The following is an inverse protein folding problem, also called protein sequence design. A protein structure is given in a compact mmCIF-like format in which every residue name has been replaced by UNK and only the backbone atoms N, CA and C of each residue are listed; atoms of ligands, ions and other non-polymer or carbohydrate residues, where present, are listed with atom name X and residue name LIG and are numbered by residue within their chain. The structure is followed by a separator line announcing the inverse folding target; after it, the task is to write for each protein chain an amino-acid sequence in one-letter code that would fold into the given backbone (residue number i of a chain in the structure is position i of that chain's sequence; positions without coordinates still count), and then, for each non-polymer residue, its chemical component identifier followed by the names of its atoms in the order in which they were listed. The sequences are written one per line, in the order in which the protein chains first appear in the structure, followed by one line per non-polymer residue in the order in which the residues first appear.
data_IF_168009463454
#
_entry.id   IF_168009463454
#
_cell.length_a   1.000
_cell.length_b   1.000
_cell.length_c   1.000
_cell.angle_alpha   90.00
_cell.angle_beta   90.00
_cell.angle_gamma   90.00
#
_symmetry.space_group_name_H-M   'P 1'
#
loop_
_entity.id
_entity.type
_entity.pdbx_description
1 polymer ?
#
# COMPACT_ATOMS: atom_id res chain seq x y z
N UNK A 1 28.12 -2.76 10.48
CA UNK A 1 27.90 -4.06 10.49
C UNK A 1 26.70 -3.98 10.32
N UNK A 2 25.87 -4.72 10.34
CA UNK A 2 24.00 -5.18 10.63
C UNK A 2 23.73 -3.57 10.81
N UNK A 3 23.78 -2.57 10.11
CA UNK A 3 22.80 -1.82 10.52
C UNK A 3 21.94 -1.64 8.70
N UNK A 4 21.83 -2.33 8.21
CA UNK A 4 21.55 -2.67 7.08
C UNK A 4 20.15 -3.83 7.15
N UNK A 5 20.18 -4.25 8.54
CA UNK A 5 19.44 -5.28 8.95
C UNK A 5 18.34 -4.22 9.78
N UNK A 6 18.70 -3.41 10.46
CA UNK A 6 18.07 -2.55 10.92
C UNK A 6 17.31 -1.28 10.19
N UNK A 7 17.18 -1.06 9.03
CA UNK A 7 16.65 -0.15 8.50
C UNK A 7 15.22 -0.46 7.98
N UNK A 8 14.50 0.76 8.73
CA UNK A 8 12.63 0.24 8.68
C UNK A 8 12.42 0.08 7.75
N UNK A 9 11.83 -0.55 7.23
CA UNK A 9 11.17 -0.78 6.26
C UNK A 9 10.08 0.76 5.40
N UNK A 10 9.99 1.08 4.22
CA UNK A 10 9.26 2.20 4.40
C UNK A 10 7.51 1.81 3.87
N UNK A 11 6.91 2.42 4.58
CA UNK A 11 4.83 1.85 4.07
C UNK A 11 4.31 3.44 3.59
N UNK A 12 3.94 3.38 2.42
CA UNK A 12 2.92 4.32 2.28
C UNK A 12 2.15 4.01 1.88
N UNK A 13 0.92 4.95 2.52
CA UNK A 13 -0.46 4.95 2.78
C UNK A 13 -0.57 6.04 1.49
N UNK A 14 -2.03 5.62 0.73
CA UNK A 14 -2.96 6.59 0.15
C UNK A 14 -4.36 6.49 -0.07
N UNK A 15 -5.05 7.12 0.52
CA UNK A 15 -6.36 7.54 0.40
C UNK A 15 -6.89 8.95 0.82
N UNK A 16 -7.67 9.48 -0.12
CA UNK A 16 -8.65 10.71 0.27
C UNK A 16 -9.37 10.64 1.24
N UNK A 17 -9.51 9.44 2.21
CA UNK A 17 -10.30 9.70 3.13
C UNK A 17 -9.09 10.25 4.56
N UNK A 18 -9.75 11.28 5.25
CA UNK A 18 -9.13 11.30 6.40
C UNK A 18 -9.05 10.46 7.58
N UNK A 19 -10.04 10.20 7.70
CA UNK A 19 -10.50 9.12 8.84
C UNK A 19 -9.84 7.97 8.64
N UNK A 20 -9.58 7.17 6.94
CA UNK A 20 -8.77 6.21 6.71
C UNK A 20 -7.30 6.28 7.08
N UNK A 21 -6.84 7.12 6.39
CA UNK A 21 -5.42 7.76 7.09
C UNK A 21 -4.80 7.64 8.25
N UNK A 22 -5.91 8.69 9.49
CA UNK A 22 -5.87 8.68 10.65
C UNK A 22 -5.80 7.20 11.44
N UNK A 23 -6.77 6.35 10.77
CA UNK A 23 -6.81 4.62 11.43
C UNK A 23 -5.67 4.13 10.63
N UNK A 24 -5.10 4.09 10.02
CA UNK A 24 -3.63 3.54 9.73
C UNK A 24 -2.68 3.82 10.12
N UNK A 25 -2.52 5.29 9.79
CA UNK A 25 -1.23 5.90 10.65
C UNK A 25 -1.15 5.67 11.87
N UNK A 26 -2.36 5.21 12.88
CA UNK A 26 -2.58 5.00 14.18
C UNK A 26 -1.84 3.68 14.05
N UNK A 27 -1.83 2.74 13.15
CA UNK A 27 -1.80 1.37 13.47
C UNK A 27 -0.41 1.00 13.00
N UNK A 28 -0.07 1.81 11.86
CA UNK A 28 1.28 1.52 11.80
C UNK A 28 2.18 2.70 12.19
N UNK A 29 2.26 3.05 13.10
CA UNK A 29 3.02 4.16 14.29
C UNK A 29 3.63 3.07 15.08
N UNK A 30 2.83 1.89 15.34
CA UNK A 30 3.43 0.83 16.26
C UNK A 30 4.08 -0.08 16.02
N UNK A 31 4.48 -0.13 14.55
CA UNK A 31 5.31 -0.88 13.92
C UNK A 31 6.74 0.21 13.74
N UNK A 32 7.78 -0.52 13.52
CA UNK A 32 9.18 0.11 13.13
C UNK A 32 9.06 0.70 11.81
N UNK A 33 8.39 1.21 11.43
CA UNK A 33 8.63 1.45 9.86
C UNK A 33 8.50 3.59 9.82
N UNK A 34 8.77 3.36 8.58
CA UNK A 34 9.00 5.06 7.81
C UNK A 34 7.45 4.84 7.33
N UNK A 35 7.06 6.12 7.88
CA UNK A 35 5.57 6.30 7.11
C UNK A 35 5.13 7.29 6.07
N UNK A 36 4.97 7.33 5.45
CA UNK A 36 4.63 8.23 4.00
C UNK A 36 3.24 8.15 3.79
N UNK A 37 2.59 9.15 3.65
CA UNK A 37 1.03 9.27 3.19
C UNK A 37 0.87 10.04 2.13
N UNK A 38 -0.15 9.76 1.51
CA UNK A 38 -0.72 10.71 0.20
C UNK A 38 -2.10 10.64 0.21
N UNK A 39 -2.87 12.19 -0.31
CA UNK A 39 -4.25 12.19 -0.32
C UNK A 39 -4.76 11.83 -1.79
N UNK A 40 -4.03 11.62 -2.45
CA UNK A 40 -4.68 11.52 -3.88
C UNK A 40 -3.42 10.44 -4.72
N UNK A 41 -3.79 10.18 -6.07
CA UNK A 41 -3.07 9.14 -6.69
C UNK A 41 -2.05 9.71 -6.97
N UNK A 42 -1.69 10.92 -7.67
CA UNK A 42 -0.74 11.36 -8.62
C UNK A 42 0.62 11.69 -7.35
N UNK A 43 0.15 12.26 -6.00
CA UNK A 43 0.52 12.44 -4.86
C UNK A 43 1.61 10.88 -4.52
N UNK A 44 0.89 10.04 -4.74
CA UNK A 44 1.19 8.85 -4.08
C UNK A 44 2.18 8.49 -5.06
N UNK A 45 1.71 8.39 -6.40
CA UNK A 45 2.96 8.18 -7.11
C UNK A 45 4.84 8.75 -7.23
N UNK A 46 4.03 9.79 -7.34
CA UNK A 46 5.10 10.79 -6.92
C UNK A 46 6.65 10.30 -5.96
N UNK A 47 5.79 9.73 -4.71
CA UNK A 47 6.11 9.55 -3.07
C UNK A 47 6.94 8.17 -3.92
N UNK A 48 6.04 7.02 -4.44
CA UNK A 48 6.43 6.18 -4.67
C UNK A 48 7.80 6.20 -5.52
N UNK A 49 7.70 6.54 -6.52
CA UNK A 49 8.87 6.56 -7.19
C UNK A 49 10.05 7.34 -6.38
N UNK A 50 9.66 8.71 -5.64
CA UNK A 50 11.00 8.77 -5.11
C UNK A 50 11.61 8.35 -3.88
N UNK A 51 10.97 7.51 -3.32
CA UNK A 51 11.38 6.51 -2.11
C UNK A 51 10.96 4.60 -2.09
N UNK A 52 10.76 4.49 -3.44
CA UNK A 52 10.95 3.13 -3.17
C UNK A 52 10.23 2.49 -1.90
N UNK A 53 9.50 2.59 -2.00
CA UNK A 53 8.97 1.86 -0.38
C UNK A 53 8.53 0.36 -0.59
N UNK A 54 8.77 -0.11 0.75
CA UNK A 54 8.37 -1.67 0.46
C UNK A 54 7.33 -2.14 0.54
N UNK A 55 6.30 -1.03 0.80
CA UNK A 55 5.08 -1.17 0.90
C UNK A 55 4.10 -0.70 0.52
N UNK A 56 3.10 -0.04 -0.24
CA UNK A 56 1.82 0.72 -0.27
C UNK A 56 0.66 0.05 0.04
N UNK A 57 -0.35 0.62 0.70
CA UNK A 57 -1.72 0.42 1.11
C UNK A 57 -2.34 1.70 0.10
N UNK A 58 -3.14 1.18 -0.67
CA UNK A 58 -3.68 2.23 -1.36
C UNK A 58 -5.35 1.88 -1.78
N UNK A 59 -5.71 3.09 -1.73
CA UNK A 59 -7.41 2.99 -1.83
C UNK A 59 -7.45 3.07 -3.42
N UNK A 60 -8.67 2.20 -3.72
CA UNK A 60 -8.30 2.11 -4.95
C UNK A 60 -9.31 3.22 -5.58
N UNK A 61 -10.62 3.88 -5.15
CA UNK A 61 -11.11 5.41 -5.74
C UNK A 61 -10.37 6.52 -5.42
N UNK A 62 -9.53 6.96 -5.80
CA UNK A 62 -8.82 8.69 -5.45
C UNK A 62 -8.21 9.28 -6.96
N UNK A 63 -8.40 10.26 -6.66
CA UNK A 63 -8.36 11.68 -7.33
C UNK A 63 -7.02 11.28 -8.35
N UNK A 64 -7.24 11.49 -9.14
CA UNK A 64 -6.17 11.39 -10.30
C UNK A 64 -5.74 10.11 -10.49
N UNK A 65 -4.68 9.34 -10.42
CA UNK A 65 -4.82 7.92 -10.64
C UNK A 65 -5.14 6.88 -9.33
N UNK A 66 -6.44 6.32 -10.17
CA UNK A 66 -6.75 5.24 -9.07
C UNK A 66 -5.45 4.10 -8.74
N UNK A 67 -5.88 3.22 -7.14
CA UNK A 67 -5.29 2.80 -6.39
C UNK A 67 -4.54 1.25 -7.77
N UNK A 68 -5.81 1.10 -8.70
CA UNK A 68 -5.68 0.46 -10.18
C UNK A 68 -4.44 0.24 -10.83
N UNK A 69 -4.49 1.87 -11.12
CA UNK A 69 -3.53 2.43 -11.95
C UNK A 69 -2.21 2.60 -11.44
N UNK A 70 -2.01 2.91 -10.00
CA UNK A 70 -0.70 2.77 -9.51
C UNK A 70 -0.46 1.35 -8.91
N UNK A 71 -0.90 0.40 -8.82
CA UNK A 71 -0.47 -0.83 -8.77
C UNK A 71 0.08 -1.68 -10.13
N UNK A 72 -0.50 -0.94 -11.08
CA UNK A 72 -0.22 -1.88 -12.56
C UNK A 72 1.05 -0.86 -13.05
N UNK A 73 1.23 0.10 -12.67
CA UNK A 73 2.78 0.92 -12.74
C UNK A 73 3.74 0.78 -11.97
N UNK A 74 3.53 0.22 -10.82
CA UNK A 74 4.54 -0.76 -9.85
C UNK A 74 5.30 -1.49 -10.42
N UNK A 75 4.25 -2.68 -10.34
CA UNK A 75 4.68 -3.62 -11.59
C UNK A 75 4.62 -3.67 -12.53
N UNK A 76 4.99 -2.65 -13.68
CA UNK A 76 5.38 -2.77 -14.62
C UNK A 76 7.19 -2.02 -14.53
N UNK A 77 7.21 -1.57 -13.41
CA UNK A 77 8.32 -0.60 -13.30
C UNK A 77 9.47 -1.66 -12.76
N UNK A 78 10.64 -1.63 -13.24
CA UNK A 78 11.51 -2.45 -12.81
C UNK A 78 11.92 -2.32 -11.44
N UNK A 79 12.44 -1.11 -10.99
CA UNK A 79 13.24 -0.61 -9.77
C UNK A 79 11.60 -0.82 -8.81
N UNK A 80 10.47 -1.00 -8.77
CA UNK A 80 9.30 -0.97 -7.97
C UNK A 80 8.76 -2.77 -7.81
N UNK A 81 9.89 -3.19 -8.38
CA UNK A 81 9.23 -4.78 -8.32
C UNK A 81 8.74 -5.36 -7.12
N UNK A 82 9.78 -5.25 -6.46
CA UNK A 82 9.73 -5.55 -4.66
C UNK A 82 8.52 -5.04 -4.11
N UNK A 83 8.26 -4.17 -4.23
CA UNK A 83 7.20 -3.42 -3.86
C UNK A 83 5.91 -3.94 -3.23
N UNK A 84 5.59 -4.33 -1.73
CA UNK A 84 4.35 -5.01 -2.00
C UNK A 84 3.14 -3.91 -1.89
N UNK A 85 2.19 -4.59 -2.35
CA UNK A 85 0.90 -3.28 -2.73
C UNK A 85 -0.33 -4.00 -2.24
N UNK A 86 -0.90 -3.48 -0.92
CA UNK A 86 -2.41 -3.93 -0.45
C UNK A 86 -3.41 -2.99 -0.61
N UNK A 87 -4.48 -3.55 -1.62
CA UNK A 87 -5.42 -2.65 -1.94
C UNK A 87 -6.74 -2.43 -0.55
N UNK A 88 -7.00 -1.05 -0.67
CA UNK A 88 -8.37 -1.14 0.06
C UNK A 88 -9.23 -0.61 -1.04
N UNK A 89 -10.32 -1.71 -0.97
CA UNK A 89 -11.78 -1.72 -1.81
C UNK A 89 -12.95 -1.19 -1.29
N UNK A 90 -13.98 -0.05 -1.42
CA UNK A 90 -15.31 0.15 -1.25
C UNK A 90 -16.41 -0.86 -1.91
N UNK A 91 -17.22 -1.02 -1.19
CA UNK A 91 -18.93 -1.29 -1.64
C UNK A 91 -18.65 -1.22 -3.23
N UNK A 92 -18.89 -1.88 -4.43
CA UNK A 92 -19.44 -1.80 -5.55
C UNK A 92 -18.05 -2.02 -6.21
N UNK A 93 -16.50 -2.53 -5.71
CA UNK A 93 -15.71 -2.07 -6.16
C UNK A 93 -14.79 -3.53 -6.38
N UNK A 94 -15.80 -4.61 -5.57
CA UNK A 94 -15.32 -6.17 -5.58
C UNK A 94 -15.58 -6.29 -6.43
N UNK A 95 -16.55 -6.00 -7.57
CA UNK A 95 -16.15 -6.20 -9.10
C UNK A 95 -14.87 -6.69 -9.76
N UNK A 96 -13.85 -5.70 -9.34
CA UNK A 96 -12.40 -5.34 -9.60
C UNK A 96 -11.72 -6.35 -8.56
N UNK A 97 -12.16 -7.37 -7.72
CA UNK A 97 -11.41 -8.57 -6.91
C UNK A 97 -10.95 -8.99 -8.25
N UNK A 98 -11.48 -9.40 -9.37
CA UNK A 98 -11.25 -10.84 -10.89
C UNK A 98 -9.83 -10.11 -11.43
N UNK A 99 -9.72 -8.26 -11.74
CA UNK A 99 -8.55 -8.08 -12.10
C UNK A 99 -7.82 -7.85 -11.56
N UNK A 100 -7.86 -8.04 -10.16
CA UNK A 100 -6.79 -7.57 -9.14
C UNK A 100 -5.41 -8.61 -9.63
N UNK A 101 -5.40 -9.75 -10.09
CA UNK A 101 -4.29 -10.60 -10.48
C UNK A 101 -3.47 -9.32 -11.29
N UNK A 102 -4.10 -9.48 -12.08
CA UNK A 102 -3.52 -8.32 -13.49
C UNK A 102 -2.87 -7.62 -12.71
N UNK A 103 -3.08 -6.52 -11.77
CA UNK A 103 -2.52 -5.80 -11.57
C UNK A 103 -1.36 -6.18 -10.45
N UNK A 104 -1.35 -7.01 -10.14
CA UNK A 104 -0.22 -7.93 -9.33
C UNK A 104 -0.50 -7.56 -8.02
N UNK A 105 -1.55 -6.95 -7.26
CA UNK A 105 -1.64 -6.72 -5.86
C UNK A 105 -1.79 -7.98 -4.79
N UNK A 106 -1.07 -8.06 -3.44
CA UNK A 106 -0.58 -8.65 -3.07
C UNK A 106 -1.58 -9.25 -2.14
N UNK A 107 -2.36 -8.19 -1.89
CA UNK A 107 -3.81 -8.56 -0.57
C UNK A 107 -4.74 -7.47 -1.11
N UNK A 108 -5.90 -8.04 -0.61
CA UNK A 108 -6.81 -6.53 -0.80
C UNK A 108 -7.20 -6.65 0.56
N UNK A 109 -8.44 -5.83 0.83
CA UNK A 109 -9.23 -5.92 2.12
C UNK A 109 -10.53 -4.93 1.75
N UNK A 110 -12.23 -5.00 2.01
CA UNK A 110 -13.02 -4.68 1.85
C UNK A 110 -13.26 -3.13 2.99
N UNK A 111 -13.77 -2.46 2.84
CA UNK A 111 -14.15 -1.43 3.36
C UNK A 111 -15.38 -1.64 4.13
N UNK A 112 -15.82 -1.74 5.31
CA UNK A 112 -15.07 -1.37 6.13
C UNK A 112 -14.04 -2.45 6.66
N UNK A 113 -13.08 -2.15 6.65
CA UNK A 113 -11.98 -3.35 7.43
C UNK A 113 -11.76 -3.03 9.02
N UNK A 114 -11.20 -4.74 9.53
CA UNK A 114 -10.66 -4.45 11.06
C UNK A 114 -9.00 -3.85 10.94
N UNK A 115 -9.07 -3.48 12.04
CA UNK A 115 -7.01 -2.63 12.17
C UNK A 115 -6.64 -4.21 12.01
N UNK A 116 -7.14 -5.21 12.74
CA UNK A 116 -6.27 -6.45 12.70
C UNK A 116 -5.88 -7.08 11.45
N UNK A 117 -6.88 -7.02 10.66
CA UNK A 117 -7.11 -7.78 9.30
C UNK A 117 -6.08 -6.86 8.59
N UNK A 118 -5.82 -5.43 8.81
CA UNK A 118 -4.68 -4.57 8.17
C UNK A 118 -3.51 -5.06 8.30
N UNK A 119 -3.36 -5.44 10.19
CA UNK A 119 -2.09 -5.57 10.54
C UNK A 119 -1.74 -6.87 9.86
N UNK A 120 -2.28 -8.04 10.18
CA UNK A 120 -1.81 -9.22 9.34
C UNK A 120 -1.56 -9.31 7.92
N UNK A 121 -2.80 -8.28 6.94
CA UNK A 121 -2.04 -8.24 5.87
C UNK A 121 -0.31 -7.81 5.49
N UNK A 122 -0.12 -6.53 6.50
CA UNK A 122 1.17 -5.82 6.27
C UNK A 122 2.06 -6.74 6.81
N UNK A 123 2.11 -7.45 7.89
CA UNK A 123 2.94 -8.28 8.46
C UNK A 123 3.28 -9.30 7.14
N UNK A 124 2.06 -10.33 6.50
CA UNK A 124 2.26 -10.97 5.87
C UNK A 124 3.41 -10.34 4.11
N UNK A 125 3.19 -9.43 3.84
CA UNK A 125 3.07 -9.27 2.24
C UNK A 125 4.29 -8.51 2.69
N UNK A 126 4.84 -7.76 3.92
CA UNK A 126 6.18 -7.20 4.34
C UNK A 126 7.47 -8.17 4.70
N UNK A 127 6.79 -9.54 5.07
CA UNK A 127 7.60 -10.96 5.32
C UNK A 127 7.68 -11.25 3.55
N UNK A 128 6.58 -11.88 2.87
CA UNK A 128 7.05 -12.17 1.39
C UNK A 128 7.84 -11.25 0.72
N UNK A 129 7.29 -10.12 0.42
CA UNK A 129 8.39 -9.24 -0.62
C UNK A 129 10.18 -8.93 -0.08
N UNK A 130 10.09 -9.15 1.42
CA UNK A 130 11.47 -9.09 1.74
C UNK A 130 12.82 -10.06 1.46
N UNK A 131 12.01 -11.58 0.84
CA UNK A 131 13.04 -12.22 0.14
C UNK A 131 13.48 -11.51 -0.88
#
# INVERSE_FOLDING_TARGET
MGNKSRQKPTVLIADDDLEILTMVRTLLRRRDVKLLEASDGEEAMRLIRENTPNLVVLDVMMPGMSGWEICKAVREDEQLQDTGVIMLTGIGERLNEMTSPLYGADAHLDKPFELTALDEAVTRVLAERAK
#
